data_IF_269519681853
#
_entry.id   IF_269519681853
#
_cell.length_a   1.000
_cell.length_b   1.000
_cell.length_c   1.000
_cell.angle_alpha   90.00
_cell.angle_beta   90.00
_cell.angle_gamma   90.00
#
_symmetry.space_group_name_H-M   'P 1'
#
loop_
_entity.id
_entity.type
_entity.pdbx_description
1 polymer ?
#
# COMPACT_ATOMS: atom_id res chain seq x y z
N UNK A 1 -13.70 -3.79 -16.06
CA UNK A 1 -14.53 -3.59 -14.78
C UNK A 1 -14.24 -4.01 -13.79
N UNK A 2 -13.93 -2.77 -13.14
CA UNK A 2 -13.65 -2.18 -11.89
C UNK A 2 -14.51 -2.47 -10.73
N UNK A 3 -15.61 -2.45 -11.63
CA UNK A 3 -16.64 -1.84 -10.74
C UNK A 3 -17.54 -2.68 -9.82
N UNK A 4 -16.45 -3.65 -8.72
CA UNK A 4 -17.37 -5.00 -7.77
C UNK A 4 -16.17 -5.42 -7.16
N UNK A 5 -15.57 -4.76 -6.60
CA UNK A 5 -14.51 -4.47 -5.52
C UNK A 5 -14.97 -3.41 -4.15
N UNK A 6 -15.43 -4.31 -3.38
CA UNK A 6 -16.38 -3.59 -2.40
C UNK A 6 -14.96 -3.02 -1.32
N UNK A 7 -14.94 -1.75 -0.77
CA UNK A 7 -13.71 -1.32 -0.19
C UNK A 7 -12.76 -0.62 -1.45
N UNK A 8 -12.94 -0.81 -2.76
CA UNK A 8 -12.08 -0.14 -3.55
C UNK A 8 -13.17 1.06 -4.80
N UNK A 9 -14.00 1.16 -3.42
CA UNK A 9 -15.42 2.35 -4.10
C UNK A 9 -14.61 3.43 -4.09
N UNK A 10 -13.50 3.86 -3.56
CA UNK A 10 -12.83 5.30 -3.35
C UNK A 10 -12.21 4.90 -5.22
N UNK A 11 -11.93 6.04 -5.87
CA UNK A 11 -11.90 6.43 -6.76
C UNK A 11 -9.93 6.31 -6.92
N UNK A 12 -9.27 6.31 -5.88
CA UNK A 12 -8.22 6.23 -5.62
C UNK A 12 -7.76 5.01 -4.79
N UNK A 13 -6.95 3.74 -5.26
CA UNK A 13 -6.64 3.08 -4.61
C UNK A 13 -4.90 3.67 -4.02
N UNK A 14 -4.54 3.18 -3.09
CA UNK A 14 -3.08 3.33 -2.17
C UNK A 14 -2.28 2.25 -1.30
N UNK A 15 -1.88 1.38 -1.79
CA UNK A 15 -1.49 -0.20 -0.77
C UNK A 15 -0.16 0.19 -0.98
N UNK A 16 0.51 -0.69 0.09
CA UNK A 16 2.17 -1.00 0.17
C UNK A 16 1.42 -2.80 0.32
N UNK A 17 2.77 -3.52 -0.68
CA UNK A 17 2.93 -5.03 -0.21
C UNK A 17 4.07 -4.69 0.26
N UNK A 18 3.61 -5.33 1.37
CA UNK A 18 5.52 -6.45 1.92
C UNK A 18 5.87 -7.79 2.11
N UNK A 19 6.86 -7.96 1.59
CA UNK A 19 7.28 -9.85 1.52
C UNK A 19 7.87 -10.08 2.52
N UNK A 20 6.56 -10.61 3.47
CA UNK A 20 7.25 -11.33 4.45
C UNK A 20 5.76 -11.78 5.37
N UNK A 21 6.16 -12.29 6.29
CA UNK A 21 4.35 -13.21 7.19
C UNK A 21 3.84 -11.93 7.72
N UNK A 22 2.34 -12.14 7.44
CA UNK A 22 1.98 -10.84 8.50
C UNK A 22 2.00 -10.49 9.88
N UNK A 23 2.74 -11.75 10.61
CA UNK A 23 3.26 -11.59 12.06
C UNK A 23 4.60 -11.00 12.10
N UNK A 24 5.43 -11.68 11.25
CA UNK A 24 6.93 -10.75 11.33
C UNK A 24 6.80 -8.75 11.00
N UNK A 25 5.88 -9.01 10.06
CA UNK A 25 5.05 -7.46 10.15
C UNK A 25 4.74 -6.84 11.14
N UNK A 26 3.62 -7.08 11.76
CA UNK A 26 3.30 -6.69 12.72
C UNK A 26 3.69 -6.21 13.99
N UNK A 27 4.66 -7.83 14.21
CA UNK A 27 5.90 -7.90 15.37
C UNK A 27 6.98 -6.56 15.26
N UNK A 28 6.96 -6.57 14.00
CA UNK A 28 8.17 -5.34 13.45
C UNK A 28 7.34 -3.91 13.62
N UNK A 29 6.03 -3.26 13.51
CA UNK A 29 5.58 -2.51 13.82
C UNK A 29 5.28 -2.25 14.70
N UNK A 30 4.73 -2.82 15.64
CA UNK A 30 4.76 -2.40 17.25
C UNK A 30 5.70 -2.39 17.83
N UNK A 31 7.05 -3.40 17.60
CA UNK A 31 8.08 -2.87 17.87
C UNK A 31 9.13 -1.30 17.84
N UNK A 32 9.15 -1.52 16.96
CA UNK A 32 9.51 -0.07 16.20
C UNK A 32 8.79 1.00 16.49
N UNK A 33 6.82 1.11 16.84
CA UNK A 33 6.21 2.29 17.01
C UNK A 33 6.00 2.40 18.46
N UNK A 34 6.03 1.60 19.16
CA UNK A 34 5.51 1.07 20.87
C UNK A 34 6.56 2.72 21.64
N UNK A 35 7.97 2.68 21.05
CA UNK A 35 8.37 3.71 22.55
C UNK A 35 8.34 5.45 21.52
N UNK A 36 8.01 5.42 20.30
CA UNK A 36 7.60 6.33 19.57
C UNK A 36 6.15 7.04 20.14
N UNK A 37 4.87 6.60 20.10
CA UNK A 37 3.96 6.16 20.36
C UNK A 37 3.80 7.03 22.00
N UNK A 38 4.75 6.08 22.71
CA UNK A 38 4.56 6.67 24.06
C UNK A 38 4.92 7.96 24.87
N UNK A 39 6.36 8.40 23.67
CA UNK A 39 6.55 10.06 24.34
C UNK A 39 5.28 11.05 23.70
N UNK A 40 4.07 10.48 23.09
CA UNK A 40 3.08 11.64 22.89
C UNK A 40 1.85 10.71 24.04
N UNK A 41 1.87 10.22 25.39
CA UNK A 41 0.90 9.65 25.80
C UNK A 41 -0.03 8.31 24.69
N UNK A 42 0.48 8.49 23.84
CA UNK A 42 -0.20 7.24 22.94
C UNK A 42 0.14 5.83 23.19
N UNK A 43 -0.79 4.59 22.78
CA UNK A 43 -0.06 3.31 22.59
C UNK A 43 -0.67 2.77 21.18
N UNK A 44 0.17 1.45 21.47
CA UNK A 44 -0.72 0.26 20.20
C UNK A 44 -1.53 -0.64 20.66
N UNK A 45 -2.11 -1.17 20.10
CA UNK A 45 -2.87 -2.25 20.19
C UNK A 45 -3.08 -2.61 18.92
N UNK A 46 -3.41 -4.56 19.22
CA UNK A 46 -3.45 -5.10 17.72
C UNK A 46 -4.13 -5.89 18.10
N UNK A 47 -5.22 -6.31 16.74
CA UNK A 47 -6.07 -7.07 17.31
C UNK A 47 -6.38 -8.04 15.79
N UNK A 48 -6.83 -9.38 15.56
CA UNK A 48 -7.49 -10.19 14.68
C UNK A 48 -8.56 -9.82 14.13
N UNK A 49 -8.78 -9.27 12.82
CA UNK A 49 -10.25 -9.19 12.40
C UNK A 49 -10.36 -10.13 11.35
N UNK A 50 -11.48 -10.86 11.96
CA UNK A 50 -12.27 -11.95 11.20
C UNK A 50 -13.72 -11.37 10.20
N UNK A 51 -13.44 -11.91 8.87
CA UNK A 51 -14.50 -11.84 8.35
C UNK A 51 -14.12 -11.34 6.58
N UNK A 52 -14.99 -11.19 6.02
CA UNK A 52 -14.56 -10.61 4.40
C UNK A 52 -13.80 -9.29 4.55
N UNK A 53 -13.12 -8.86 3.00
CA UNK A 53 -11.89 -8.05 3.14
C UNK A 53 -12.89 -6.81 3.17
N UNK A 54 -14.07 -6.58 3.03
CA UNK A 54 -14.91 -5.72 3.31
C UNK A 54 -15.06 -4.88 4.85
N UNK A 55 -15.62 -6.03 5.63
CA UNK A 55 -15.55 -5.87 7.24
C UNK A 55 -13.87 -5.35 7.52
N UNK A 56 -12.84 -6.17 7.27
CA UNK A 56 -11.71 -5.53 7.97
C UNK A 56 -11.27 -4.18 7.17
N UNK A 57 -11.47 -3.77 5.86
CA UNK A 57 -11.44 -2.71 5.67
C UNK A 57 -11.91 -1.73 6.60
N UNK A 58 -13.15 -1.72 6.23
CA UNK A 58 -14.40 -1.21 7.25
C UNK A 58 -13.47 -0.80 8.78
N UNK A 59 -12.88 -1.49 8.96
CA UNK A 59 -11.76 -1.30 10.40
C UNK A 59 -11.16 0.31 10.18
N UNK A 60 -10.46 0.33 9.01
CA UNK A 60 -9.79 1.33 9.08
C UNK A 60 -10.25 3.00 9.27
N UNK A 61 -11.82 2.94 9.35
CA UNK A 61 -12.85 4.02 9.52
C UNK A 61 -12.67 4.61 10.67
N UNK A 62 -12.96 5.88 11.16
CA UNK A 62 -13.08 6.97 10.30
C UNK A 62 -11.20 7.00 9.48
N UNK A 63 -11.05 7.75 8.68
CA UNK A 63 -9.87 8.05 7.64
C UNK A 63 -9.71 9.42 8.37
N UNK A 64 -8.16 9.60 8.90
CA UNK A 64 -7.94 10.72 9.75
C UNK A 64 -7.13 11.46 8.94
N UNK A 65 -6.45 12.83 8.88
CA UNK A 65 -5.58 13.50 8.06
C UNK A 65 -4.81 13.83 9.75
N UNK A 66 -3.62 14.29 8.87
CA UNK A 66 -2.21 14.59 10.10
C UNK A 66 -1.55 13.36 10.85
N UNK A 67 -2.13 12.17 11.03
CA UNK A 67 -1.63 11.30 11.83
C UNK A 67 -2.54 9.76 11.26
N UNK A 68 -1.85 8.66 11.84
CA UNK A 68 -1.79 7.62 10.93
C UNK A 68 -2.23 6.95 12.62
N UNK A 69 -3.47 6.51 12.60
CA UNK A 69 -4.47 5.84 13.94
C UNK A 69 -4.83 4.46 13.86
N UNK A 70 -4.89 3.65 12.43
CA UNK A 70 -5.13 2.60 12.27
C UNK A 70 -4.47 1.68 10.93
N UNK A 71 -3.80 0.62 11.17
CA UNK A 71 -2.74 0.52 10.12
C UNK A 71 -3.98 -0.91 10.01
N UNK A 72 -3.89 -1.67 8.79
CA UNK A 72 -4.87 -2.93 8.63
C UNK A 72 -3.39 -3.78 7.52
N UNK A 73 -3.19 -5.06 7.94
CA UNK A 73 -2.48 -5.92 7.85
C UNK A 73 -3.57 -7.04 6.57
N UNK A 74 -3.30 -7.54 5.93
CA UNK A 74 -4.09 -8.18 4.77
C UNK A 74 -2.82 -9.30 4.62
N UNK A 75 -3.05 -10.53 5.31
CA UNK A 75 -2.71 -11.78 4.18
C UNK A 75 -3.18 -11.75 3.03
N UNK A 76 -2.15 -12.27 2.51
CA UNK A 76 -2.78 -12.68 0.40
C UNK A 76 -2.32 -14.21 0.42
N UNK A 77 -2.96 -15.32 -1.31
CA UNK A 77 -2.30 -16.15 -1.48
C UNK A 77 -1.45 -15.90 -1.70
N UNK A 78 -0.29 -15.15 -1.74
CA UNK A 78 1.19 -15.13 -1.88
C UNK A 78 1.86 -14.89 -0.71
N UNK A 79 3.46 -14.66 -0.88
CA UNK A 79 4.09 -14.13 0.22
C UNK A 79 4.11 -12.89 0.36
N UNK A 80 3.54 -12.13 -0.31
CA UNK A 80 2.93 -10.73 0.09
C UNK A 80 2.28 -10.36 0.74
N UNK A 81 2.40 -9.15 2.11
CA UNK A 81 0.91 -8.79 2.61
C UNK A 81 0.67 -7.54 2.31
N UNK A 82 -0.73 -7.01 2.19
CA UNK A 82 -1.22 -5.88 1.86
C UNK A 82 -0.75 -5.09 3.23
N UNK A 83 -0.88 -3.74 2.73
CA UNK A 83 -0.49 -3.33 4.33
C UNK A 83 -1.33 -1.59 3.75
N UNK A 84 -2.56 -1.08 4.54
CA UNK A 84 -3.12 -0.31 4.01
C UNK A 84 -3.01 0.70 5.57
N UNK A 85 -3.35 2.05 5.70
CA UNK A 85 -3.70 2.91 6.79
C UNK A 85 -4.37 3.55 6.57
N UNK A 86 -5.31 4.38 7.31
CA UNK A 86 -6.43 4.95 7.91
C UNK A 86 -6.00 6.40 7.07
N UNK A 87 -5.10 7.04 6.76
CA UNK A 87 -4.62 8.51 6.71
C UNK A 87 -5.73 9.01 5.34
N UNK A 88 -6.14 9.63 4.80
CA UNK A 88 -6.52 10.10 3.70
C UNK A 88 -5.97 10.49 2.64
N UNK A 89 -4.93 10.94 2.92
CA UNK A 89 -4.14 11.35 1.54
C UNK A 89 -3.39 10.48 1.03
N UNK A 90 -3.70 9.11 1.43
CA UNK A 90 -4.00 7.58 1.16
C UNK A 90 -1.86 7.12 1.78
N UNK A 91 -1.80 6.04 1.58
CA UNK A 91 -0.58 5.52 2.47
C UNK A 91 0.61 5.89 2.82
N UNK A 92 1.22 6.56 3.93
CA UNK A 92 2.21 6.83 4.19
C UNK A 92 3.34 5.73 3.62
N UNK A 93 4.13 6.25 2.75
CA UNK A 93 5.26 5.46 1.99
C UNK A 93 6.45 5.21 3.20
N UNK A 94 6.83 6.21 4.10
CA UNK A 94 7.62 6.06 4.87
C UNK A 94 7.42 4.72 5.94
N UNK A 95 6.38 4.30 6.63
CA UNK A 95 6.07 3.20 7.47
C UNK A 95 6.79 2.05 6.54
N UNK A 96 5.80 1.41 5.22
CA UNK A 96 5.94 0.04 4.74
C UNK A 96 7.44 0.04 4.28
N UNK A 97 8.04 1.07 3.83
CA UNK A 97 9.38 1.20 3.54
C UNK A 97 10.13 1.00 5.16
N UNK A 98 10.34 1.51 6.13
CA UNK A 98 10.69 1.48 7.76
C UNK A 98 10.75 -0.08 7.75
N UNK A 99 9.67 -0.89 7.73
CA UNK A 99 9.61 -1.89 7.96
C UNK A 99 9.93 -2.74 7.43
N UNK A 100 10.00 -2.89 5.67
CA UNK A 100 10.78 -3.88 4.85
C UNK A 100 12.16 -3.75 4.94
N UNK A 101 13.10 -2.25 5.14
CA UNK A 101 14.10 -1.99 5.83
C UNK A 101 14.56 -2.65 6.69
N UNK A 102 13.74 -3.25 8.24
CA UNK A 102 13.62 -3.56 8.92
C UNK A 102 13.63 -5.51 8.89
N UNK A 103 12.87 -5.60 8.07
CA UNK A 103 12.86 -7.10 7.89
C UNK A 103 13.84 -7.29 6.50
N UNK A 104 14.45 -6.54 6.20
CA UNK A 104 15.42 -7.06 4.97
C UNK A 104 14.72 -7.50 3.97
N UNK A 105 14.01 -6.97 3.31
CA UNK A 105 12.69 -7.77 2.37
C UNK A 105 12.33 -7.02 1.07
N UNK A 106 11.56 -7.40 0.06
CA UNK A 106 11.23 -6.66 -0.93
C UNK A 106 9.54 -5.87 -0.48
N UNK A 107 9.70 -5.01 -0.88
CA UNK A 107 8.17 -3.58 -0.89
C UNK A 107 8.16 -3.26 -2.16
N UNK A 108 6.42 -3.24 -2.49
CA UNK A 108 6.00 -2.76 -3.91
C UNK A 108 4.89 -1.40 -3.15
N UNK A 109 5.26 -0.26 -3.76
CA UNK A 109 4.24 0.75 -3.70
C UNK A 109 3.12 0.91 -4.63
N UNK A 110 1.82 1.00 -4.13
CA UNK A 110 1.02 1.00 -5.13
C UNK A 110 0.17 2.30 -5.14
N UNK A 111 -0.10 3.15 -6.53
CA UNK A 111 -0.69 4.12 -6.62
C UNK A 111 -2.05 3.48 -8.14
N UNK A 112 -3.19 3.39 -7.86
CA UNK A 112 -4.40 3.64 -9.10
C UNK A 112 -5.29 4.41 -8.89
N UNK A 113 -5.84 4.70 -9.67
CA UNK A 113 -6.84 5.74 -9.83
C UNK A 113 -7.96 5.39 -11.02
N UNK A 114 -8.75 4.73 -10.84
CA UNK A 114 -9.79 4.43 -11.77
C UNK A 114 -10.53 5.56 -12.57
N UNK A 115 -10.70 6.33 -12.08
CA UNK A 115 -11.51 8.19 -12.28
C UNK A 115 -10.61 8.16 -13.43
N UNK A 116 -9.46 9.27 -13.25
CA UNK A 116 -8.44 9.38 -13.72
C UNK A 116 -7.29 8.92 -14.74
N UNK A 117 -7.02 7.67 -14.35
CA UNK A 117 -6.31 6.92 -14.78
C UNK A 117 -4.69 7.13 -14.66
N UNK A 118 -4.46 7.42 -13.03
CA UNK A 118 -3.29 7.68 -12.55
C UNK A 118 -2.89 6.24 -12.23
N UNK A 119 -1.23 5.78 -12.64
CA UNK A 119 -1.09 4.80 -12.00
C UNK A 119 0.31 4.77 -11.68
N UNK A 120 0.74 4.38 -10.44
CA UNK A 120 1.96 4.05 -10.47
C UNK A 120 2.40 2.98 -9.64
N UNK A 121 3.65 2.54 -10.07
CA UNK A 121 4.08 1.39 -8.82
C UNK A 121 6.02 1.51 -8.57
N UNK A 122 6.56 1.38 -7.25
CA UNK A 122 6.94 1.26 -7.10
C UNK A 122 7.93 0.35 -6.06
N UNK A 123 9.07 -0.55 -6.94
CA UNK A 123 9.58 -1.78 -6.56
C UNK A 123 10.72 -1.56 -5.72
N UNK A 124 10.82 -2.02 -4.59
CA UNK A 124 12.17 -1.50 -3.75
C UNK A 124 12.31 -3.39 -3.06
N UNK A 125 14.10 -3.60 -3.22
CA UNK A 125 14.28 -4.34 -2.28
C UNK A 125 15.39 -4.53 -1.49
N UNK A 126 15.32 -5.13 -0.36
CA UNK A 126 16.64 -4.79 0.27
C UNK A 126 18.15 -5.71 -0.60
N UNK A 127 19.08 -4.95 -0.94
CA UNK A 127 20.44 -5.41 -1.63
C UNK A 127 21.92 -4.80 -0.77
N UNK A 128 22.66 -5.27 -0.66
CA UNK A 128 23.80 -4.00 0.03
C UNK A 128 23.71 -4.06 0.94
N UNK A 129 23.13 -4.07 2.37
CA UNK A 129 22.93 -3.70 3.81
C UNK A 129 21.69 -2.54 3.33
N UNK A 130 21.01 -1.99 2.28
CA UNK A 130 20.20 -1.14 2.49
C UNK A 130 18.55 -1.51 1.59
N UNK A 131 17.47 -0.60 1.91
CA UNK A 131 16.53 -1.19 1.12
C UNK A 131 16.63 -0.04 -0.40
N UNK A 132 16.43 -0.44 -1.28
CA UNK A 132 16.59 0.42 -2.72
C UNK A 132 15.55 0.42 -3.75
N UNK A 133 15.12 1.24 -3.83
CA UNK A 133 14.70 1.75 -5.06
C UNK A 133 15.00 0.72 -6.56
N UNK A 134 14.00 0.16 -6.90
CA UNK A 134 15.06 -1.08 -8.09
C UNK A 134 14.02 -0.23 -9.17
N UNK A 135 12.91 -0.57 -9.30
CA UNK A 135 11.74 0.37 -10.34
C UNK A 135 11.13 1.17 -9.73
N UNK A 136 10.37 2.52 -10.66
CA UNK A 136 9.57 3.38 -10.44
C UNK A 136 9.01 3.23 -11.85
N UNK A 137 7.86 3.36 -12.41
CA UNK A 137 6.95 3.59 -13.34
C UNK A 137 5.61 3.55 -13.43
N UNK A 138 5.64 4.26 -13.77
CA UNK A 138 3.55 5.08 -13.84
C UNK A 138 3.24 6.50 -14.34
N UNK A 139 2.09 6.84 -14.58
CA UNK A 139 1.79 8.22 -15.22
C UNK A 139 1.28 8.61 -14.02
N UNK A 140 1.32 9.59 -13.87
CA UNK A 140 0.76 10.36 -12.30
C UNK A 140 0.54 11.99 -12.82
N UNK A 141 -1.24 12.39 -12.38
CA UNK A 141 -1.34 13.92 -12.80
C UNK A 141 -1.23 14.78 -11.90
N UNK A 142 0.05 15.76 -12.58
CA UNK A 142 -0.19 16.90 -11.20
C UNK A 142 -0.62 18.07 -11.88
N UNK A 143 0.11 19.61 -12.31
CA UNK A 143 0.03 20.08 -13.47
C UNK A 143 0.12 19.78 -14.98
N UNK A 144 -0.04 18.60 -14.91
CA UNK A 144 0.01 17.57 -16.57
C UNK A 144 0.01 16.59 -16.04
N UNK A 145 -0.39 15.89 -17.05
CA UNK A 145 0.21 13.95 -17.47
C UNK A 145 1.76 14.25 -17.27
N UNK A 146 2.29 13.32 -16.47
CA UNK A 146 3.68 13.02 -16.49
C UNK A 146 3.62 11.55 -16.35
N UNK A 147 4.85 11.15 -17.58
CA UNK A 147 5.65 9.63 -17.35
C UNK A 147 6.86 9.80 -16.37
N UNK A 148 6.30 9.18 -15.20
CA UNK A 148 7.49 8.81 -14.37
C UNK A 148 7.93 7.42 -14.37
N UNK A 149 9.90 7.28 -14.61
CA UNK A 149 10.16 6.22 -14.36
C UNK A 149 11.61 6.36 -13.54
N UNK A 150 12.31 5.30 -13.19
CA UNK A 150 13.58 5.53 -12.39
C UNK A 150 13.94 3.98 -12.84
N UNK A 151 15.47 3.42 -12.56
CA UNK A 151 15.80 2.21 -12.79
C UNK A 151 15.61 1.18 -13.93
N UNK A 152 16.27 0.49 -14.50
CA UNK A 152 16.17 -0.04 -15.67
C UNK A 152 14.99 -1.01 -15.93
N UNK A 153 14.28 -1.10 -16.99
CA UNK A 153 13.23 -2.03 -17.18
C UNK A 153 13.03 -3.33 -16.69
N UNK A 154 12.18 -3.83 -15.62
CA UNK A 154 12.39 -5.60 -15.77
C UNK A 154 11.93 -6.15 -17.32
N UNK A 155 12.48 -7.57 -17.24
CA UNK A 155 12.60 -8.30 -18.58
C UNK A 155 11.11 -8.16 -19.45
N UNK A 156 10.25 -8.34 -18.75
CA UNK A 156 8.81 -8.33 -18.96
C UNK A 156 7.98 -6.97 -19.28
N UNK A 157 8.44 -5.87 -18.50
CA UNK A 157 7.82 -4.86 -19.10
C UNK A 157 7.80 -4.62 -20.75
N UNK A 158 6.58 -4.10 -20.82
CA UNK A 158 6.40 -3.74 -22.68
C UNK A 158 6.90 -2.05 -22.75
N UNK A 159 8.04 -1.96 -22.53
CA UNK A 159 8.58 -0.75 -22.76
C UNK A 159 8.35 0.08 -24.32
N UNK A 160 7.92 -0.52 -25.58
CA UNK A 160 7.69 0.09 -26.41
C UNK A 160 6.88 1.19 -26.67
N UNK A 161 5.87 1.07 -25.03
CA UNK A 161 4.41 2.00 -25.41
C UNK A 161 5.43 3.46 -24.21
N UNK A 162 6.35 3.42 -23.90
CA UNK A 162 7.06 4.69 -22.78
C UNK A 162 7.34 5.79 -23.62
N UNK A 163 7.64 5.50 -24.75
CA UNK A 163 7.66 7.06 -25.68
C UNK A 163 6.31 7.31 -26.52
N UNK A 164 4.80 6.89 -26.20
CA UNK A 164 3.93 7.05 -26.94
C UNK A 164 3.63 8.86 -26.74
N UNK A 165 2.69 9.23 -27.90
CA UNK A 165 2.67 10.58 -27.70
C UNK A 165 1.85 11.33 -26.70
N UNK A 166 0.78 9.97 -26.43
CA UNK A 166 -0.35 10.21 -25.27
C UNK A 166 0.68 9.35 -24.05
N UNK A 167 0.55 10.96 -23.35
CA UNK A 167 1.42 10.35 -21.64
C UNK A 167 0.57 9.28 -21.17
N UNK A 168 -0.82 9.50 -20.57
CA UNK A 168 -1.72 8.54 -20.13
C UNK A 168 -1.51 6.86 -20.88
N UNK A 169 -0.93 6.62 -22.40
CA UNK A 169 -0.84 5.35 -22.62
C UNK A 169 0.16 4.86 -22.99
N UNK A 170 1.29 5.95 -22.14
CA UNK A 170 2.69 4.97 -21.58
C UNK A 170 2.70 3.94 -20.59
N UNK A 171 1.73 3.95 -19.39
CA UNK A 171 1.55 2.64 -18.90
C UNK A 171 -0.24 2.86 -18.11
N UNK A 172 -0.35 1.42 -18.69
CA UNK A 172 -1.53 1.59 -18.84
C UNK A 172 -2.11 0.38 -17.67
N UNK A 173 -3.28 0.50 -17.29
CA UNK A 173 -4.19 -0.50 -16.28
C UNK A 173 -3.40 -2.18 -16.43
N UNK A 174 -3.47 -2.56 -17.74
CA UNK A 174 -2.86 -3.87 -18.21
C UNK A 174 -1.42 -4.19 -17.84
N UNK A 175 -0.67 -3.39 -17.85
CA UNK A 175 -0.02 -3.24 -17.83
C UNK A 175 0.85 -2.97 -15.81
N UNK A 176 0.12 -2.47 -15.17
CA UNK A 176 0.36 -2.34 -13.93
C UNK A 176 -0.12 -3.65 -13.56
N UNK A 177 -1.20 -4.35 -13.80
CA UNK A 177 -1.69 -5.83 -13.96
C UNK A 177 -0.58 -6.72 -13.56
N UNK A 178 0.06 -6.67 -15.12
CA UNK A 178 1.39 -7.34 -15.43
C UNK A 178 2.44 -7.52 -14.49
N UNK A 179 2.54 -5.87 -14.29
CA UNK A 179 3.41 -5.80 -13.43
C UNK A 179 3.95 -6.38 -11.79
N UNK A 180 1.95 -6.00 -11.64
CA UNK A 180 1.97 -6.47 -10.11
C UNK A 180 2.13 -8.16 -10.03
N UNK A 181 1.66 -9.06 -11.18
CA UNK A 181 1.40 -10.21 -11.32
C UNK A 181 2.89 -11.15 -11.84
N UNK A 182 3.78 -10.47 -12.25
CA UNK A 182 5.41 -10.95 -12.38
C UNK A 182 5.74 -10.98 -11.13
N UNK A 183 4.64 -10.14 -9.37
CA UNK A 183 5.73 -10.48 -8.28
C UNK A 183 4.78 -11.98 -7.20
N UNK A 184 3.75 -11.97 -8.37
CA UNK A 184 2.50 -12.71 -7.55
C UNK A 184 1.94 -12.11 -6.97
N UNK A 185 1.07 -10.66 -7.04
CA UNK A 185 0.44 -10.03 -6.47
C UNK A 185 -0.73 -9.47 -7.84
N UNK A 186 -1.52 -10.06 -7.37
CA UNK A 186 -3.57 -10.17 -7.74
C UNK A 186 -3.78 -8.85 -7.19
N UNK A 187 -3.59 -7.81 -7.52
CA UNK A 187 -3.79 -6.59 -6.31
C UNK A 187 -5.73 -5.69 -6.68
N UNK A 188 -6.02 -6.45 -7.35
CA UNK A 188 -7.10 -6.07 -8.02
C UNK A 188 -8.45 -6.80 -8.28
N UNK A 189 -7.69 -8.18 -7.47
CA UNK A 189 -8.64 -9.67 -7.16
C UNK A 189 -9.38 -9.63 -5.65
N UNK A 190 -10.44 -9.76 -5.68
CA UNK A 190 -10.85 -9.92 -3.73
C UNK A 190 -10.57 -10.83 -3.17
N UNK A 191 -10.46 -12.11 -3.80
CA UNK A 191 -10.14 -13.64 -3.88
C UNK A 191 -8.24 -13.22 -3.62
N UNK A 192 -7.71 -12.22 -3.39
CA UNK A 192 -6.20 -11.99 -3.32
C UNK A 192 -6.00 -12.35 -1.91
N UNK A 193 -7.14 -11.44 -1.09
CA UNK A 193 -6.59 -10.91 0.20
C UNK A 193 -7.30 -12.06 1.15
N UNK A 194 -7.10 -12.26 2.16
CA UNK A 194 -7.53 -12.55 3.79
C UNK A 194 -7.95 -14.42 2.93
N UNK A 195 -6.60 -15.05 2.72
CA UNK A 195 -7.89 -16.64 2.29
C UNK A 195 -8.02 -17.69 3.55
N UNK A 196 -7.74 -17.02 4.70
CA UNK A 196 -7.86 -17.49 5.74
C UNK A 196 -9.38 -16.80 6.70
N UNK A 197 -9.70 -15.84 5.96
CA UNK A 197 -10.67 -14.67 6.36
C UNK A 197 -10.14 -14.12 7.67
N UNK A 198 -9.28 -14.05 7.73
CA UNK A 198 -8.30 -12.78 8.76
C UNK A 198 -6.86 -11.86 8.52
N UNK A 199 -7.54 -10.96 9.40
CA UNK A 199 -6.14 -9.50 8.88
C UNK A 199 -5.96 -9.09 10.08
N UNK A 200 -4.82 -8.36 10.30
CA UNK A 200 -4.48 -7.77 11.34
C UNK A 200 -4.65 -6.31 11.79
N UNK A 201 -5.34 -5.81 12.51
CA UNK A 201 -5.70 -4.21 12.83
C UNK A 201 -4.40 -3.73 13.67
N UNK A 202 -3.93 -2.92 13.49
CA UNK A 202 -3.20 -2.12 14.63
C UNK A 202 -3.63 -0.60 14.54
N UNK A 203 -3.89 -0.73 16.39
CA UNK A 203 -4.90 1.06 16.49
C UNK A 203 -3.90 1.48 17.57
N UNK A 204 -3.68 2.65 17.52
CA UNK A 204 -2.88 3.94 18.15
C UNK A 204 -3.86 4.37 19.22
N UNK A 205 -3.95 4.26 20.24
CA UNK A 205 -4.65 5.13 21.72
C UNK A 205 -4.06 6.05 22.34
N UNK A 206 -5.19 6.48 22.51
CA UNK A 206 -4.59 7.66 23.58
C UNK A 206 -4.99 9.57 22.34
N UNK A 207 -5.00 10.56 23.26
CA UNK A 207 -5.19 11.46 22.67
C UNK A 207 -3.98 11.93 21.18
N UNK A 208 -5.28 12.54 20.67
CA UNK A 208 -4.95 12.62 18.96
C UNK A 208 -3.95 14.16 19.34
N UNK A 209 -2.89 14.02 18.14
CA UNK A 209 -2.54 15.65 18.00
C UNK A 209 -3.29 16.60 17.16
N UNK A 210 -2.90 17.75 18.04
CA UNK A 210 -3.75 19.32 17.97
C UNK A 210 -4.30 18.88 16.46
N UNK A 211 -3.51 18.96 15.16
CA UNK A 211 -3.84 19.02 14.09
C UNK A 211 -4.65 17.79 13.37
N UNK A 212 -4.72 16.47 13.92
CA UNK A 212 -5.45 15.46 13.60
C UNK A 212 -6.88 15.68 13.68
N UNK A 213 -7.27 15.56 12.48
CA UNK A 213 -9.17 15.33 12.14
C UNK A 213 -9.60 14.18 11.57
N UNK A 214 -10.67 13.56 11.71
CA UNK A 214 -11.27 12.40 11.41
C UNK A 214 -11.99 13.18 10.58
N UNK A 215 -11.70 12.40 9.35
CA UNK A 215 -12.74 12.24 7.71
C UNK A 215 -14.11 11.37 7.91
N UNK A 216 -15.33 11.52 8.18
CA UNK A 216 -16.43 10.45 8.25
C UNK A 216 -16.89 10.46 6.80
N UNK A 217 -17.19 9.13 6.28
CA UNK A 217 -17.62 9.23 4.98
C UNK A 217 -18.47 9.92 4.43
#
# INVERSE_FOLDING_TARGET
MIDNIPGFNQPRLTMAFIKADVTEIQEALINWQTPLVKRNNNSLSSEEVTGDFNSAYEKLFPMTSGEIRRYLLLPTTSQWVGFIDNIWTGTDRTCPWVLAERLKTEYIHLVYNNTSAESLVDYHSFMAAELKTIRTVGVIKENGWKFQQYGKPLKFEQTENYNNRIVKSRFTFDQLCQFLNYFGINAFDINFYMPEKSAILIKKMGPYFPATREISQ
#
